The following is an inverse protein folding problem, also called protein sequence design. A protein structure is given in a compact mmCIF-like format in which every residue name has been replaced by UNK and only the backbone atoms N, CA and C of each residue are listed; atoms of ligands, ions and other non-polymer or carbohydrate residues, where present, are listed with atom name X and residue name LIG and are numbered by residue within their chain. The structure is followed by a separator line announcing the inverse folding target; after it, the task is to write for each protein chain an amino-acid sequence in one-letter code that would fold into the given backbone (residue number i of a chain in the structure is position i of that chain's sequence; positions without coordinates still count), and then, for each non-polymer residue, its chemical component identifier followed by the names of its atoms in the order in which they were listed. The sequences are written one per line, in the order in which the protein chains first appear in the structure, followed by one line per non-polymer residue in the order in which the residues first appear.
data_IF_852380403898
#
_entry.id   IF_852380403898
#
_cell.length_a   1.000
_cell.length_b   1.000
_cell.length_c   1.000
_cell.angle_alpha   90.00
_cell.angle_beta   90.00
_cell.angle_gamma   90.00
#
_symmetry.space_group_name_H-M   'P 1'
#
loop_
_entity.id
_entity.type
_entity.pdbx_description
1 polymer ?
#
# COMPACT_ATOMS: atom_id res chain seq x y z
N UNK A 1 10.77 22.64 -8.98
CA UNK A 1 10.61 22.25 -7.76
C UNK A 1 12.14 21.91 -7.07
N UNK A 2 12.58 22.01 -6.12
CA UNK A 2 13.46 20.73 -5.64
C UNK A 2 13.52 20.03 -4.63
N UNK A 3 13.53 18.91 -4.83
CA UNK A 3 13.43 17.85 -4.14
C UNK A 3 13.37 17.73 -3.03
N UNK A 4 14.21 18.37 -1.98
CA UNK A 4 13.95 18.56 -0.82
C UNK A 4 12.38 19.03 -0.65
N UNK A 5 12.11 20.12 -1.11
CA UNK A 5 10.50 20.23 -0.66
C UNK A 5 9.54 19.71 -1.39
N UNK A 6 9.58 18.42 -2.05
CA UNK A 6 8.48 17.58 -2.79
C UNK A 6 8.93 16.35 -1.53
N UNK A 7 9.83 16.15 -0.51
CA UNK A 7 10.52 15.17 0.28
C UNK A 7 9.79 15.64 1.60
N UNK A 8 9.95 17.22 1.72
CA UNK A 8 9.13 17.94 3.19
C UNK A 8 7.31 17.72 3.05
N UNK A 9 6.93 17.55 1.51
CA UNK A 9 5.80 17.60 1.23
C UNK A 9 4.93 16.25 1.58
N UNK A 10 6.37 15.26 1.44
CA UNK A 10 5.82 14.12 1.50
C UNK A 10 6.08 13.48 2.75
N UNK A 11 6.21 13.49 3.74
CA UNK A 11 6.83 13.46 4.76
C UNK A 11 6.17 14.30 5.72
N UNK A 12 4.93 15.34 5.07
CA UNK A 12 3.98 15.87 5.78
C UNK A 12 2.77 15.09 5.71
N UNK A 13 2.72 14.44 4.85
CA UNK A 13 1.33 13.52 4.80
C UNK A 13 1.73 12.16 4.94
N UNK A 14 3.12 11.46 5.10
CA UNK A 14 3.34 10.22 5.74
C UNK A 14 5.02 10.57 6.44
N UNK A 15 4.89 10.52 7.48
CA UNK A 15 6.13 11.20 8.09
C UNK A 15 7.02 9.71 8.00
N UNK A 16 7.96 9.87 7.52
CA UNK A 16 8.98 9.27 7.44
C UNK A 16 9.50 8.35 8.39
N UNK A 17 9.46 9.01 9.65
CA UNK A 17 9.60 8.53 11.29
C UNK A 17 9.01 7.16 11.89
N UNK A 18 7.22 7.21 11.12
CA UNK A 18 6.62 6.20 11.48
C UNK A 18 7.08 4.78 10.53
N UNK A 19 8.05 4.88 9.63
CA UNK A 19 8.31 3.30 9.29
C UNK A 19 8.45 2.03 10.11
N UNK A 20 8.17 1.29 9.80
CA UNK A 20 8.69 0.01 11.00
C UNK A 20 10.37 -0.19 10.40
N UNK A 21 10.75 -0.52 11.79
CA UNK A 21 11.96 -0.64 11.73
C UNK A 21 12.84 -1.60 11.02
N UNK A 22 12.36 -2.00 10.38
CA UNK A 22 12.65 -3.22 9.62
C UNK A 22 12.94 -2.74 8.30
N UNK A 23 12.27 -1.27 8.22
CA UNK A 23 11.85 -0.98 6.55
C UNK A 23 12.69 0.13 6.13
N UNK A 24 12.70 0.24 5.14
CA UNK A 24 13.82 1.46 4.50
C UNK A 24 13.26 2.38 3.37
N UNK A 25 12.41 3.35 3.85
CA UNK A 25 11.64 4.85 3.27
C UNK A 25 12.48 5.47 3.31
N UNK A 26 12.28 6.88 2.70
CA UNK A 26 12.54 7.83 1.80
C UNK A 26 13.35 7.55 1.16
N UNK A 27 14.36 8.95 0.39
CA UNK A 27 15.27 9.21 -0.43
C UNK A 27 16.38 8.01 -0.30
N UNK A 28 16.09 7.09 -1.64
CA UNK A 28 17.29 5.91 -1.25
C UNK A 28 18.28 6.15 -2.49
N UNK A 29 18.32 6.66 -3.49
CA UNK A 29 18.97 7.56 -4.53
C UNK A 29 18.63 8.33 -5.04
N UNK A 30 19.62 9.28 -5.17
CA UNK A 30 19.56 11.05 -5.46
C UNK A 30 20.13 11.92 -4.63
N UNK A 31 19.76 13.23 -5.08
CA UNK A 31 20.11 14.73 -4.30
C UNK A 31 19.25 15.32 -4.16
N UNK A 32 19.04 15.97 -2.75
CA UNK A 32 17.99 16.82 -2.20
C UNK A 32 18.10 18.03 -2.96
N UNK A 33 18.86 18.33 -3.64
CA UNK A 33 18.88 19.97 -3.95
C UNK A 33 18.89 19.72 -5.69
N UNK A 34 18.35 18.64 -6.37
CA UNK A 34 18.12 18.78 -7.70
C UNK A 34 16.58 19.17 -7.77
N UNK A 35 16.62 20.02 -8.82
CA UNK A 35 15.44 20.23 -9.32
C UNK A 35 14.50 18.78 -10.20
N UNK A 36 13.14 18.91 -9.94
CA UNK A 36 12.26 18.00 -10.33
C UNK A 36 10.54 18.35 -10.85
N UNK A 37 10.58 18.10 -12.24
CA UNK A 37 9.42 18.29 -13.79
C UNK A 37 8.56 17.45 -13.32
N UNK A 38 9.25 16.27 -13.69
CA UNK A 38 8.70 15.12 -14.07
C UNK A 38 8.49 13.83 -12.86
N UNK A 39 7.42 13.26 -12.24
CA UNK A 39 7.14 12.30 -11.62
C UNK A 39 6.95 11.27 -12.08
N UNK A 40 7.48 9.72 -11.93
CA UNK A 40 6.98 8.80 -12.30
C UNK A 40 6.37 7.88 -10.94
N UNK A 41 5.29 7.79 -10.48
CA UNK A 41 4.30 6.68 -9.42
C UNK A 41 4.52 5.50 -9.64
N UNK A 42 4.53 4.27 -9.13
CA UNK A 42 4.42 3.17 -9.31
C UNK A 42 4.38 1.91 -7.66
N UNK A 43 4.15 0.98 -8.13
CA UNK A 43 3.96 0.47 -6.42
C UNK A 43 5.05 -0.57 -6.75
N UNK A 44 5.86 -0.93 -7.73
CA UNK A 44 7.42 -1.48 -7.45
C UNK A 44 8.25 -0.90 -9.03
N UNK A 45 9.07 -0.47 -8.49
CA UNK A 45 10.67 -0.26 -9.06
C UNK A 45 11.22 -1.28 -10.09
N UNK A 46 10.34 -1.88 -11.28
CA UNK A 46 10.62 -2.96 -11.98
C UNK A 46 11.86 -2.80 -12.57
N UNK A 47 11.96 -3.60 -13.73
CA UNK A 47 13.15 -3.09 -14.92
C UNK A 47 12.04 -2.55 -15.94
N UNK A 48 10.89 -2.76 -16.15
CA UNK A 48 9.90 -2.07 -17.21
C UNK A 48 9.52 -0.63 -16.66
N UNK A 49 10.04 -0.53 -15.63
CA UNK A 49 9.31 0.73 -14.95
C UNK A 49 10.72 1.76 -15.04
N UNK A 50 11.88 1.43 -14.73
CA UNK A 50 12.84 2.25 -14.72
C UNK A 50 13.27 2.27 -16.47
N UNK A 51 13.05 1.56 -17.72
CA UNK A 51 12.80 1.86 -18.50
C UNK A 51 11.75 2.63 -19.36
N UNK A 52 10.89 2.76 -18.44
CA UNK A 52 10.06 3.65 -18.34
C UNK A 52 10.57 5.20 -18.37
N UNK A 53 10.37 5.03 -17.03
CA UNK A 53 11.22 6.11 -16.55
C UNK A 53 12.12 7.49 -17.20
N UNK A 54 13.65 6.17 -17.69
CA UNK A 54 14.33 6.86 -18.75
C UNK A 54 13.94 7.35 -19.93
N UNK A 55 12.98 6.55 -20.50
CA UNK A 55 11.98 7.15 -22.07
C UNK A 55 11.40 8.10 -21.54
N UNK A 56 10.94 8.44 -20.43
CA UNK A 56 9.98 9.72 -20.21
C UNK A 56 10.77 10.75 -19.39
N UNK A 57 11.64 10.60 -19.47
CA UNK A 57 13.01 11.73 -19.18
C UNK A 57 12.43 12.08 -17.49
N UNK A 58 12.26 11.10 -16.61
CA UNK A 58 11.46 11.31 -15.41
C UNK A 58 12.82 11.99 -14.48
N UNK A 59 12.46 13.06 -13.53
CA UNK A 59 13.19 13.41 -12.42
C UNK A 59 13.49 12.62 -11.52
N UNK A 60 12.24 11.87 -10.89
CA UNK A 60 12.33 11.65 -10.21
C UNK A 60 11.28 10.22 -9.93
N UNK A 61 11.49 8.84 -8.90
CA UNK A 61 10.38 8.17 -8.96
C UNK A 61 9.80 7.72 -7.60
N UNK A 62 8.87 7.76 -7.29
CA UNK A 62 8.27 7.56 -6.13
C UNK A 62 7.19 6.28 -6.41
N UNK A 63 7.87 5.13 -5.33
CA UNK A 63 7.15 4.07 -5.44
C UNK A 63 7.01 3.50 -3.77
N UNK A 64 5.83 2.54 -4.06
CA UNK A 64 5.41 2.08 -2.25
C UNK A 64 6.47 0.99 -2.02
N UNK A 65 6.66 -0.07 -3.05
CA UNK A 65 7.94 -0.86 -2.05
C UNK A 65 9.22 -0.50 -2.22
N UNK A 66 10.05 -0.33 -1.62
CA UNK A 66 11.42 0.21 -1.65
C UNK A 66 12.37 -1.10 -2.49
N UNK A 67 13.30 -0.27 -3.49
CA UNK A 67 14.06 -1.23 -4.27
C UNK A 67 14.99 -1.25 -3.59
N UNK A 68 15.17 -0.74 -2.43
CA UNK A 68 16.70 -1.32 -1.99
C UNK A 68 15.72 -1.56 -0.47
N UNK A 69 15.23 -3.08 -0.21
CA UNK A 69 15.12 -3.07 1.01
C UNK A 69 15.84 -3.49 2.30
N UNK A 70 17.01 -4.16 1.64
CA UNK A 70 17.99 -4.52 2.41
C UNK A 70 19.16 -3.93 1.77
N UNK A 71 20.15 -3.85 2.92
CA UNK A 71 21.65 -3.63 2.33
C UNK A 71 22.42 -3.59 1.38
N UNK A 72 23.00 -3.32 0.44
CA UNK A 72 23.50 -3.56 -0.61
C UNK A 72 25.02 -3.61 -0.29
N UNK A 73 25.57 -4.54 -0.68
CA UNK A 73 27.08 -5.05 0.19
C UNK A 73 27.64 -4.12 -1.39
N UNK A 74 27.38 -4.73 -2.54
CA UNK A 74 28.05 -4.35 -3.48
C UNK A 74 27.17 -3.68 -4.85
N UNK A 75 27.21 -2.71 -5.47
CA UNK A 75 26.36 -2.34 -6.59
C UNK A 75 27.50 -2.15 -7.90
N UNK A 76 26.55 -3.46 -8.74
CA UNK A 76 27.49 -3.75 -10.14
C UNK A 76 26.37 -4.34 -11.09
N UNK A 77 26.69 -4.86 -11.85
CA UNK A 77 25.77 -5.26 -12.97
C UNK A 77 24.67 -6.89 -12.88
N UNK A 78 25.59 -7.42 -11.98
CA UNK A 78 25.56 -8.86 -11.50
C UNK A 78 24.27 -9.28 -11.23
N UNK A 79 23.58 -8.15 -10.14
CA UNK A 79 22.74 -8.09 -8.90
C UNK A 79 21.64 -7.26 -10.10
N UNK A 80 20.30 -8.03 -10.14
CA UNK A 80 19.26 -6.82 -10.61
C UNK A 80 18.92 -5.91 -9.74
N UNK A 81 18.66 -6.05 -8.42
CA UNK A 81 18.19 -4.46 -7.73
C UNK A 81 19.86 -3.35 -7.82
N UNK A 82 21.02 -4.03 -7.91
CA UNK A 82 22.25 -3.27 -8.12
C UNK A 82 21.90 -2.76 -9.41
N UNK A 83 21.63 -3.34 -10.58
CA UNK A 83 21.58 -2.92 -11.97
C UNK A 83 20.26 -1.78 -12.24
N UNK A 84 19.34 -1.97 -11.54
CA UNK A 84 18.66 -1.02 -11.43
C UNK A 84 19.07 0.07 -10.82
N UNK A 85 19.79 0.00 -9.19
CA UNK A 85 20.03 1.59 -9.02
C UNK A 85 21.33 1.68 -9.68
N UNK A 86 21.76 1.30 -10.57
CA UNK A 86 23.10 1.98 -11.48
C UNK A 86 22.50 2.63 -12.60
N UNK A 87 21.30 2.25 -12.94
CA UNK A 87 20.91 2.95 -14.47
C UNK A 87 19.90 4.33 -13.78
N UNK A 88 19.28 4.16 -12.93
CA UNK A 88 18.75 5.49 -11.87
C UNK A 88 19.77 6.23 -11.73
N UNK A 89 20.97 5.69 -11.18
CA UNK A 89 21.77 6.83 -11.10
C UNK A 89 22.74 7.20 -12.13
N UNK A 90 22.70 6.65 -13.26
CA UNK A 90 23.03 6.94 -14.32
C UNK A 90 22.36 8.12 -15.20
N UNK A 91 21.26 8.08 -14.98
CA UNK A 91 20.09 9.07 -16.15
C UNK A 91 19.83 9.82 -14.80
N UNK A 92 20.61 10.67 -13.83
CA UNK A 92 20.17 11.34 -12.83
C UNK A 92 18.67 11.23 -12.57
N UNK A 93 18.02 9.93 -12.29
CA UNK A 93 17.15 9.46 -11.84
C UNK A 93 16.94 9.62 -10.37
N UNK A 94 16.06 10.51 -9.53
CA UNK A 94 16.14 10.00 -8.25
C UNK A 94 14.91 9.07 -7.80
N UNK A 95 15.27 9.19 -6.47
CA UNK A 95 14.16 7.53 -5.95
C UNK A 95 13.97 7.72 -4.56
N UNK A 96 12.46 7.92 -4.42
CA UNK A 96 12.22 7.81 -3.08
C UNK A 96 10.70 6.34 -2.74
N UNK A 97 11.03 5.66 -1.53
CA UNK A 97 10.12 5.09 -0.95
C UNK A 97 9.42 5.22 -0.37
N UNK A 98 8.18 5.28 -0.12
CA UNK A 98 6.84 5.38 1.05
C UNK A 98 6.64 3.96 0.99
N UNK A 99 6.70 3.15 1.77
CA UNK A 99 5.99 1.89 2.11
C UNK A 99 5.55 1.75 3.95
N UNK A 100 5.63 1.32 4.67
CA UNK A 100 5.34 1.17 6.11
C UNK A 100 4.74 2.48 7.29
N UNK A 101 5.33 3.54 6.41
CA UNK A 101 5.08 5.41 6.65
C UNK A 101 3.52 5.26 6.31
N UNK A 102 3.50 5.24 4.81
CA UNK A 102 2.20 5.22 4.15
C UNK A 102 1.41 4.17 4.76
N UNK A 103 1.78 2.90 4.80
CA UNK A 103 0.54 2.10 5.32
C UNK A 103 0.27 2.41 6.76
N UNK A 104 1.00 3.42 7.65
CA UNK A 104 0.57 3.81 8.96
C UNK A 104 -0.39 4.66 8.88
N UNK A 105 -0.40 6.01 7.92
CA UNK A 105 -0.96 6.94 7.73
C UNK A 105 -1.79 7.13 6.82
N UNK A 106 -1.90 6.47 5.72
CA UNK A 106 -2.47 7.12 4.13
C UNK A 106 -3.47 5.88 3.86
N UNK A 107 -2.18 4.79 3.04
CA UNK A 107 -2.90 2.97 2.65
C UNK A 107 -4.51 2.68 3.30
N UNK A 108 -4.34 2.62 4.50
CA UNK A 108 -5.99 1.92 5.33
C UNK A 108 -6.51 2.92 4.81
N UNK A 109 -6.61 4.59 5.37
CA UNK A 109 -7.69 5.24 5.22
C UNK A 109 -8.37 5.33 3.88
N UNK A 110 -7.25 5.47 2.67
CA UNK A 110 -7.91 4.91 1.14
C UNK A 110 -8.77 3.74 1.27
N UNK A 111 -8.24 2.69 1.87
CA UNK A 111 -9.13 1.41 1.58
C UNK A 111 -10.26 1.41 2.51
N UNK A 112 -10.49 2.08 3.79
CA UNK A 112 -11.35 2.59 4.15
C UNK A 112 -12.69 3.26 3.90
N UNK A 113 -12.00 4.17 3.23
CA UNK A 113 -12.94 4.97 2.05
C UNK A 113 -13.79 4.21 0.76
N UNK A 114 -13.00 3.85 0.14
CA UNK A 114 -13.42 2.71 -0.77
C UNK A 114 -14.21 1.43 -0.26
N UNK A 115 -13.84 1.16 0.32
CA UNK A 115 -14.99 -0.03 1.45
C UNK A 115 -16.40 0.41 2.09
N UNK A 116 -16.24 2.01 2.48
CA UNK A 116 -17.07 2.91 3.11
C UNK A 116 -17.06 1.94 4.59
N UNK A 117 -15.87 1.85 5.51
CA UNK A 117 -15.77 1.13 6.41
C UNK A 117 -15.66 2.76 7.36
N UNK A 118 -15.92 2.91 8.40
CA UNK A 118 -15.81 3.61 9.83
C UNK A 118 -15.45 3.19 10.64
N UNK A 119 -13.58 3.60 10.14
CA UNK A 119 -12.03 3.24 11.07
C UNK A 119 -12.92 3.64 12.83
N UNK A 120 -12.46 2.79 13.17
CA UNK A 120 -12.45 2.57 14.66
C UNK A 120 -10.86 2.57 15.61
N UNK A 121 -10.66 1.97 15.01
CA UNK A 121 -8.57 1.81 15.33
C UNK A 121 -7.78 0.85 14.55
N UNK A 122 -6.85 1.57 14.74
CA UNK A 122 -5.62 0.28 13.94
C UNK A 122 -5.55 -0.72 13.75
N UNK A 123 -5.28 -1.61 13.45
CA UNK A 123 -5.09 -3.38 13.71
C UNK A 123 -3.79 -3.65 14.78
N UNK A 124 -2.51 -2.46 14.02
CA UNK A 124 -1.30 -2.77 14.77
C UNK A 124 -0.92 -0.88 15.36
N UNK A 125 -1.19 -0.73 16.16
CA UNK A 125 -0.72 0.63 16.83
C UNK A 125 0.44 1.35 16.82
N UNK A 126 0.52 2.01 15.51
CA UNK A 126 2.28 3.22 16.01
C UNK A 126 2.64 3.15 17.36
N UNK A 127 4.06 2.58 17.61
CA UNK A 127 4.09 2.44 18.88
C UNK A 127 4.96 3.93 19.24
N UNK A 128 4.85 5.07 18.60
CA UNK A 128 5.32 6.01 18.71
C UNK A 128 4.36 7.33 18.59
N UNK A 129 3.14 6.74 18.58
CA UNK A 129 1.37 7.67 18.84
C UNK A 129 0.44 7.41 19.71
N UNK A 130 0.22 8.33 20.82
CA UNK A 130 -0.47 7.86 21.52
C UNK A 130 -2.17 8.04 20.77
N UNK A 131 -2.54 7.87 19.42
CA UNK A 131 -3.77 7.81 18.78
C UNK A 131 -3.70 6.43 18.01
N UNK A 132 -5.02 6.11 18.77
CA UNK A 132 -4.96 4.42 18.20
C UNK A 132 -5.57 4.61 16.65
N UNK A 133 -5.92 5.41 15.98
CA UNK A 133 -6.19 5.75 14.97
C UNK A 133 -5.09 5.62 13.70
N UNK A 134 -4.02 5.70 14.21
CA UNK A 134 -2.70 6.13 13.44
C UNK A 134 -1.54 4.34 13.72
N UNK A 135 -1.18 3.60 12.51
CA UNK A 135 -1.35 2.23 12.63
C UNK A 135 -1.30 1.47 11.72
N UNK A 136 -0.98 0.36 11.32
CA UNK A 136 -0.50 -0.51 9.83
C UNK A 136 -2.25 -1.37 10.22
N UNK A 137 -2.75 -1.11 9.28
CA UNK A 137 -4.15 -1.97 8.67
C UNK A 137 -5.71 -0.90 9.58
N UNK A 138 -6.81 -1.35 9.70
CA UNK A 138 -7.67 -0.91 10.44
C UNK A 138 -8.94 -1.70 10.39
N UNK A 139 -9.35 -1.45 11.89
CA UNK A 139 -10.31 -1.83 12.10
C UNK A 139 -11.73 -1.13 12.33
N UNK A 140 -12.71 -1.68 11.86
CA UNK A 140 -14.35 -0.44 11.77
C UNK A 140 -15.76 -1.18 11.22
N UNK A 141 -16.33 -0.46 11.03
CA UNK A 141 -17.83 -1.16 10.76
C UNK A 141 -17.93 -0.62 9.18
N UNK A 142 -18.55 -1.19 8.59
CA UNK A 142 -19.15 -1.38 7.22
C UNK A 142 -20.72 -0.33 7.31
N UNK A 143 -20.27 0.63 6.27
CA UNK A 143 -21.69 1.80 7.00
C UNK A 143 -22.40 1.73 5.21
N UNK A 144 -23.69 1.74 5.35
CA UNK A 144 -24.64 2.34 4.07
C UNK A 144 -24.64 3.51 3.17
N UNK A 145 -25.50 3.59 2.22
CA UNK A 145 -25.50 4.62 1.88
C UNK A 145 -26.29 6.08 2.78
N UNK A 146 -26.63 5.93 3.72
CA UNK A 146 -26.75 6.76 4.66
C UNK A 146 -25.93 7.21 5.76
N UNK A 147 -24.57 6.72 5.74
CA UNK A 147 -23.71 6.10 6.51
C UNK A 147 -24.20 5.72 7.99
N UNK A 148 -24.99 4.94 8.01
CA UNK A 148 -25.70 3.91 9.07
C UNK A 148 -24.39 3.14 9.30
N UNK A 149 -24.32 2.62 10.41
CA UNK A 149 -23.76 0.65 10.22
C UNK A 149 -24.38 0.08 10.42
N UNK A 150 -23.84 -1.16 9.34
CA UNK A 150 -24.78 -2.15 8.76
C UNK A 150 -23.88 -3.43 9.70
N UNK A 151 -24.37 -4.66 9.47
CA UNK A 151 -23.59 -5.92 9.15
C UNK A 151 -24.45 -6.36 7.83
N UNK A 152 -23.25 -7.39 7.39
CA UNK A 152 -23.77 -7.69 6.34
C UNK A 152 -22.92 -9.22 6.15
N UNK A 153 -23.46 -9.77 5.10
CA UNK A 153 -22.62 -11.11 4.98
C UNK A 153 -21.91 -11.16 4.28
N UNK A 154 -21.05 -12.05 4.79
CA UNK A 154 -19.18 -12.41 3.92
C UNK A 154 -19.56 -12.31 2.30
N UNK A 155 -20.63 -12.77 1.65
CA UNK A 155 -20.66 -12.85 0.23
C UNK A 155 -20.79 -11.06 -0.04
N UNK A 156 -21.67 -10.62 0.30
CA UNK A 156 -21.99 -9.16 0.34
C UNK A 156 -20.66 -8.34 0.58
N UNK A 157 -19.46 -8.30 1.55
CA UNK A 157 -18.71 -7.92 1.51
C UNK A 157 -17.43 -8.58 0.33
N UNK A 158 -17.86 -9.95 -0.02
CA UNK A 158 -16.49 -10.05 -1.16
C UNK A 158 -17.29 -9.22 -2.29
N UNK A 159 -18.76 -8.70 -2.80
CA UNK A 159 -19.38 -8.41 -3.80
C UNK A 159 -18.28 -6.58 -3.74
N UNK A 160 -18.40 -6.20 -2.13
CA UNK A 160 -18.15 -4.81 -1.90
C UNK A 160 -16.65 -4.66 -1.96
N UNK A 161 -15.97 -5.49 -1.75
CA UNK A 161 -14.53 -5.87 -1.81
C UNK A 161 -14.04 -5.70 -3.50
N UNK A 162 -14.70 -6.13 -4.11
CA UNK A 162 -14.29 -6.55 -5.38
C UNK A 162 -14.62 -5.37 -6.40
N UNK A 163 -15.62 -4.02 -6.20
CA UNK A 163 -16.06 -3.32 -6.05
C UNK A 163 -15.30 -2.01 -5.95
N UNK A 164 -14.64 -1.94 -4.48
CA UNK A 164 -13.90 -1.04 -3.72
C UNK A 164 -12.51 -0.88 -4.92
N UNK A 165 -11.53 -2.21 -4.88
CA UNK A 165 -11.06 -2.17 -5.28
C UNK A 165 -10.61 -2.50 -6.93
N UNK A 166 -11.46 -2.70 -8.00
CA UNK A 166 -11.51 -2.74 -8.83
C UNK A 166 -11.71 -4.25 -9.76
N UNK A 167 -11.49 -5.43 -8.84
CA UNK A 167 -11.19 -6.82 -8.86
C UNK A 167 -12.26 -7.58 -9.42
N UNK A 168 -11.41 -8.45 -10.54
CA UNK A 168 -12.78 -9.49 -10.97
C UNK A 168 -12.71 -10.89 -10.36
N UNK A 169 -11.96 -11.02 -9.55
CA UNK A 169 -11.69 -11.96 -8.24
C UNK A 169 -11.12 -11.99 -7.36
N UNK A 170 -11.43 -12.62 -6.42
CA UNK A 170 -11.10 -12.78 -4.92
C UNK A 170 -10.88 -14.23 -4.48
N UNK A 171 -10.28 -14.23 -3.53
CA UNK A 171 -10.13 -15.41 -3.00
C UNK A 171 -10.94 -15.62 -1.54
N UNK A 172 -11.38 -16.05 -1.18
CA UNK A 172 -12.57 -15.95 0.12
C UNK A 172 -12.48 -17.27 0.72
N UNK A 173 -12.30 -17.32 1.99
CA UNK A 173 -12.22 -18.56 2.91
C UNK A 173 -13.26 -18.00 4.39
N UNK A 174 -14.34 -18.96 4.36
CA UNK A 174 -15.16 -18.59 5.53
C UNK A 174 -16.57 -18.97 4.86
N UNK A 175 -17.35 -19.03 5.72
CA UNK A 175 -18.83 -19.30 5.08
C UNK A 175 -19.42 -17.97 4.32
N UNK A 176 -19.68 -18.27 3.80
CA UNK A 176 -20.61 -17.04 2.81
C UNK A 176 -21.66 -16.44 3.11
N UNK A 177 -22.63 -17.20 4.14
CA UNK A 177 -23.78 -17.04 4.51
C UNK A 177 -23.47 -16.56 6.16
N UNK A 178 -22.42 -16.27 6.79
CA UNK A 178 -21.62 -15.79 7.57
C UNK A 178 -22.22 -14.21 7.80
N UNK A 179 -22.91 -14.33 8.75
CA UNK A 179 -22.62 -12.09 9.26
C UNK A 179 -21.58 -11.93 9.46
N UNK A 180 -20.37 -10.38 9.09
CA UNK A 180 -19.78 -9.57 9.39
C UNK A 180 -20.11 -8.37 9.99
N UNK A 181 -19.46 -8.17 11.44
CA UNK A 181 -19.64 -6.66 11.92
C UNK A 181 -18.75 -6.13 12.32
N UNK A 182 -17.32 -6.94 12.57
CA UNK A 182 -16.44 -6.18 13.33
C UNK A 182 -15.49 -6.63 11.97
N UNK A 183 -14.68 -5.69 10.78
CA UNK A 183 -14.14 -5.51 10.21
C UNK A 183 -12.59 -4.97 9.80
N UNK A 184 -11.88 -6.33 9.65
CA UNK A 184 -10.09 -5.46 9.41
C UNK A 184 -10.10 -5.48 8.32
N UNK A 185 -8.79 -4.57 7.87
CA UNK A 185 -8.62 -4.41 6.41
C UNK A 185 -7.07 -4.10 7.17
N UNK A 186 -5.95 -4.86 5.99
CA UNK A 186 -4.70 -4.50 6.02
C UNK A 186 -4.43 -4.76 4.38
N UNK A 187 -4.01 -3.58 3.73
CA UNK A 187 -3.37 -3.70 2.34
C UNK A 187 -2.14 -4.49 2.36
N UNK A 188 -1.63 -5.32 0.90
CA UNK A 188 -0.90 -5.98 1.02
C UNK A 188 -0.38 -7.47 1.79
N UNK A 189 0.10 -7.60 2.74
CA UNK A 189 0.29 -8.91 3.03
C UNK A 189 0.06 -9.24 4.49
N UNK A 190 -1.31 -9.30 4.64
CA UNK A 190 -1.85 -8.96 6.45
C UNK A 190 -1.45 -10.51 6.80
N UNK A 191 -0.63 -11.62 6.06
CA UNK A 191 -0.83 -12.82 7.38
C UNK A 191 -0.36 -12.67 8.57
N UNK A 192 0.26 -11.37 9.22
CA UNK A 192 0.87 -11.05 10.28
C UNK A 192 -0.02 -10.26 11.26
N UNK A 193 -1.38 -10.40 10.43
CA UNK A 193 -2.33 -9.48 11.29
C UNK A 193 -3.42 -10.43 12.00
N UNK A 194 -3.43 -11.51 11.58
CA UNK A 194 -4.31 -12.57 11.88
C UNK A 194 -4.43 -12.55 13.06
N UNK A 195 -3.35 -12.88 14.01
CA UNK A 195 -3.29 -13.00 15.43
C UNK A 195 -4.62 -11.99 16.27
N UNK A 196 -3.81 -10.89 15.64
CA UNK A 196 -4.27 -9.23 16.52
C UNK A 196 -5.76 -9.39 16.11
N UNK A 197 -6.40 -9.43 14.86
CA UNK A 197 -7.58 -9.77 14.06
C UNK A 197 -8.23 -10.59 15.29
N UNK A 198 -8.40 -11.41 15.62
CA UNK A 198 -8.86 -12.92 16.81
C UNK A 198 -8.96 -12.20 17.57
N UNK A 199 -7.42 -11.47 17.92
CA UNK A 199 -7.63 -11.00 19.68
C UNK A 199 -8.51 -9.98 19.93
N UNK A 200 -8.70 -9.61 18.52
CA UNK A 200 -9.61 -7.58 18.84
C UNK A 200 -11.34 -8.38 18.36
N UNK A 201 -11.25 -9.81 17.93
CA UNK A 201 -12.82 -10.50 17.76
C UNK A 201 -12.87 -9.71 16.54
N UNK A 202 -12.28 -9.59 15.46
CA UNK A 202 -12.77 -9.53 14.18
C UNK A 202 -13.37 -10.91 13.53
N UNK A 203 -14.44 -10.06 12.94
CA UNK A 203 -15.72 -11.22 12.01
C UNK A 203 -14.59 -11.56 11.07
N UNK A 204 -14.01 -10.75 10.07
CA UNK A 204 -13.91 -10.47 8.89
C UNK A 204 -11.85 -9.95 8.61
N UNK A 205 -11.55 -10.22 7.65
CA UNK A 205 -10.21 -9.85 7.38
C UNK A 205 -9.99 -9.69 6.05
N UNK A 206 -9.97 -8.01 5.68
CA UNK A 206 -9.66 -8.06 4.16
C UNK A 206 -7.96 -7.58 3.52
N UNK A 207 -7.88 -8.30 3.17
CA UNK A 207 -6.34 -8.31 2.60
C UNK A 207 -5.33 -9.11 1.82
N UNK A 208 -4.27 -9.51 1.24
CA UNK A 208 -3.38 -10.02 0.12
C UNK A 208 -2.56 -10.99 0.78
N UNK A 209 -1.90 -11.99 -0.04
CA UNK A 209 -1.33 -13.00 0.44
C UNK A 209 -1.12 -13.92 1.80
N UNK A 210 -2.46 -14.68 1.43
CA UNK A 210 -2.64 -15.45 3.05
C UNK A 210 -2.39 -16.83 1.94
N UNK A 211 -1.66 -17.63 3.00
CA UNK A 211 -1.25 -18.89 2.91
C UNK A 211 -2.29 -20.15 3.19
N UNK A 212 -2.09 -21.11 2.38
CA UNK A 212 -3.33 -22.02 2.75
C UNK A 212 -3.61 -22.37 4.34
N UNK A 213 -2.49 -22.48 5.49
CA UNK A 213 -3.01 -22.85 6.66
C UNK A 213 -3.02 -21.87 7.48
N UNK A 214 -2.16 -20.46 7.14
CA UNK A 214 -2.74 -19.23 7.85
C UNK A 214 -4.78 -19.42 7.46
N UNK A 215 -5.16 -19.31 6.56
CA UNK A 215 -6.23 -19.14 6.15
C UNK A 215 -7.02 -20.38 6.91
N UNK A 216 -6.65 -21.35 6.66
CA UNK A 216 -7.51 -22.69 7.65
C UNK A 216 -7.32 -22.07 9.19
N UNK A 217 -6.16 -22.11 9.68
CA UNK A 217 -6.20 -21.88 11.29
C UNK A 217 -7.11 -20.43 11.53
N UNK A 218 -7.12 -19.85 10.75
CA UNK A 218 -8.48 -18.21 11.19
C UNK A 218 -9.68 -19.09 11.09
N UNK A 219 -9.82 -19.65 9.94
CA UNK A 219 -11.42 -19.69 9.90
C UNK A 219 -11.41 -20.59 11.13
N UNK A 220 -10.89 -21.86 11.55
CA UNK A 220 -10.98 -22.58 12.46
C UNK A 220 -11.23 -21.97 13.84
N UNK A 221 -10.98 -20.54 14.03
CA UNK A 221 -11.23 -19.74 14.96
C UNK A 221 -12.00 -18.26 14.93
N UNK A 222 -12.93 -18.76 13.83
CA UNK A 222 -14.20 -17.51 13.81
C UNK A 222 -13.38 -16.65 12.87
N UNK A 223 -12.55 -16.24 12.09
CA UNK A 223 -12.46 -14.73 11.35
C UNK A 223 -12.02 -15.37 9.79
N UNK A 224 -13.11 -15.00 9.51
CA UNK A 224 -13.01 -15.15 8.19
C UNK A 224 -12.06 -13.86 7.06
N UNK A 225 -11.65 -14.44 5.78
CA UNK A 225 -10.93 -13.77 5.43
C UNK A 225 -11.48 -13.35 3.54
N UNK A 226 -10.59 -12.64 3.27
CA UNK A 226 -11.21 -11.99 1.97
C UNK A 226 -9.95 -11.55 1.36
N UNK A 227 -9.11 -12.63 0.26
CA UNK A 227 -7.66 -11.94 -0.13
C UNK A 227 -7.76 -11.59 -1.78
N UNK A 228 -7.79 -10.37 -1.34
CA UNK A 228 -7.69 -9.71 -2.48
C UNK A 228 -6.72 -9.09 -3.27
N UNK A 229 -5.98 -9.79 -3.27
CA UNK A 229 -4.21 -9.92 -3.56
C UNK A 229 -3.50 -8.87 -2.93
N UNK A 230 -2.09 -8.99 -2.97
CA UNK A 230 -1.37 -7.43 -2.68
C UNK A 230 -1.23 -6.56 -3.59
N UNK A 231 -1.31 -6.80 -4.82
CA UNK A 231 -1.35 -5.86 -5.69
C UNK A 231 -2.60 -5.12 -5.99
N UNK A 232 -3.52 -5.99 -5.64
CA UNK A 232 -5.05 -5.34 -5.73
C UNK A 232 -5.29 -4.46 -4.92
N UNK A 233 -5.01 -4.50 -3.51
CA UNK A 233 -5.10 -4.09 -2.03
C UNK A 233 -4.16 -2.56 -2.28
N UNK A 234 -2.88 -2.50 -2.65
CA UNK A 234 -2.46 -1.28 -3.01
C UNK A 234 -1.98 -0.62 -4.04
N UNK A 235 -2.50 -0.77 -4.99
CA UNK A 235 -2.21 -0.23 -6.27
C UNK A 235 -3.04 1.02 -5.93
N UNK A 236 -3.58 1.31 -4.96
CA UNK A 236 -4.68 2.65 -4.72
C UNK A 236 -3.79 3.94 -4.40
N UNK A 237 -1.93 3.41 -3.87
CA UNK A 237 -1.53 4.06 -3.61
C UNK A 237 -0.84 5.32 -4.92
N UNK A 238 -0.86 4.52 -6.55
CA UNK A 238 -0.52 5.20 -7.31
C UNK A 238 -1.49 6.58 -7.52
N UNK A 239 -2.68 6.15 -7.39
CA UNK A 239 -3.66 7.11 -7.28
C UNK A 239 -3.33 8.41 -5.94
N UNK A 240 -3.11 7.66 -5.58
CA UNK A 240 -3.11 8.75 -3.95
C UNK A 240 -2.12 9.31 -4.27
N UNK A 241 -1.08 9.30 -4.43
CA UNK A 241 0.40 9.87 -4.92
C UNK A 241 -0.07 10.82 -5.71
N UNK A 242 -0.42 10.25 -7.29
CA UNK A 242 -0.97 11.02 -8.24
C UNK A 242 -2.09 12.39 -7.68
N UNK A 243 -2.93 11.96 -6.84
CA UNK A 243 -3.71 12.69 -6.97
C UNK A 243 -3.68 13.97 -5.86
N UNK A 244 -2.89 13.92 -4.87
CA UNK A 244 -1.46 14.08 -3.94
C UNK A 244 -0.99 15.24 -4.93
N UNK A 245 0.12 15.33 -6.05
CA UNK A 245 0.65 16.01 -6.96
C UNK A 245 -0.98 16.55 -7.63
N UNK A 246 -1.19 16.54 -8.31
CA UNK A 246 -2.09 17.12 -9.20
C UNK A 246 -2.89 18.10 -8.45
N UNK A 247 -3.11 18.26 -7.25
CA UNK A 247 -4.19 18.93 -6.44
C UNK A 247 -3.23 19.96 -5.70
N UNK A 248 -2.16 19.71 -5.93
CA UNK A 248 -0.97 20.76 -4.91
C UNK A 248 -0.09 21.29 -5.82
N UNK A 249 0.82 20.53 -6.60
CA UNK A 249 1.75 21.20 -7.84
C UNK A 249 1.43 21.26 -9.36
N UNK A 250 0.84 22.47 -9.73
CA UNK A 250 0.70 22.78 -11.09
C UNK A 250 1.57 22.17 -11.97
N UNK A 251 2.65 22.41 -11.62
CA UNK A 251 4.33 22.83 -12.34
C UNK A 251 4.59 21.46 -12.76
N UNK A 252 4.31 20.15 -11.39
CA UNK A 252 5.01 18.71 -11.35
C UNK A 252 4.37 17.68 -12.59
N UNK A 253 4.93 17.54 -13.47
CA UNK A 253 3.79 16.56 -14.06
C UNK A 253 4.19 15.46 -13.86
N UNK A 254 2.75 14.59 -13.67
CA UNK A 254 2.65 13.36 -13.09
C UNK A 254 3.21 12.11 -14.60
N UNK A 255 3.87 10.64 -14.79
CA UNK A 255 3.75 10.35 -15.87
C UNK A 255 3.27 9.03 -14.95
N UNK A 256 2.26 8.29 -15.96
CA UNK A 256 1.09 7.49 -15.48
C UNK A 256 2.17 6.06 -15.33
N UNK A 257 1.97 5.03 -14.55
CA UNK A 257 2.74 3.78 -14.66
C UNK A 257 2.38 2.70 -15.44
N UNK A 258 3.24 2.20 -16.38
CA UNK A 258 2.78 0.66 -16.59
C UNK A 258 2.98 -0.68 -15.90
N UNK A 259 2.88 -0.77 -15.24
CA UNK A 259 3.09 -1.46 -13.97
C UNK A 259 1.71 -2.28 -13.95
N UNK A 260 1.82 -3.66 -14.12
CA UNK A 260 0.74 -4.46 -13.88
C UNK A 260 0.88 -5.26 -12.98
N UNK A 261 -0.37 -6.30 -12.42
CA UNK A 261 0.06 -7.53 -11.38
C UNK A 261 1.41 -8.60 -12.22
N UNK A 262 1.63 -8.96 -11.48
CA UNK A 262 2.51 -9.69 -11.93
C UNK A 262 2.33 -11.15 -12.43
N UNK A 263 1.16 -11.79 -11.64
CA UNK A 263 0.27 -12.90 -11.51
C UNK A 263 -1.00 -12.50 -12.63
N UNK A 264 -1.22 -13.82 -13.37
CA UNK A 264 -2.88 -13.86 -13.96
C UNK A 264 -3.51 -14.76 -13.72
N UNK A 265 -4.99 -14.68 -13.13
CA UNK A 265 -5.89 -15.61 -13.10
C UNK A 265 -6.36 -16.35 -14.48
N UNK A 266 -6.70 -16.96 -14.90
CA UNK A 266 -7.00 -18.01 -16.18
C UNK A 266 -7.87 -18.78 -15.91
#
# INVERSE_FOLDING_TARGET
MLLREIYKNLDAIAPFEYQEEWDNSGLLIGDMDCDVERILVTLDVTDEVVEQAIRAHADLIISHHPLIFSPLSKINSEDFISKRVLKLANNNINYIAMHTNMDTTGLSDVANELLRLKKERAIEVNINQDNPLIGIGSIGKFLNDNNDVVNITLREAVIRTKEAFGLNIVKVYGDLEQTVSEIAVCTGAGKSMIEECIKEKCDLLITGDITYHAALDAVSRGLCIIDASHYGTEIVFVDLIRAFFEMNFSDIKIIPTIQKEVGEFM
#
